data_IF_071295947636
#
_entry.id   IF_071295947636
#
_cell.length_a   1.000
_cell.length_b   1.000
_cell.length_c   1.000
_cell.angle_alpha   90.00
_cell.angle_beta   90.00
_cell.angle_gamma   90.00
#
_symmetry.space_group_name_H-M   'P 1'
#
loop_
_entity.id
_entity.type
_entity.pdbx_description
1 polymer ?
#
# COMPACT_ATOMS: atom_id res chain seq x y z
N UNK A 1 -0.90 -18.32 -9.57
CA UNK A 1 -1.35 -17.09 -8.83
C UNK A 1 -0.91 -16.81 -7.72
N UNK A 2 -1.93 -17.76 -6.53
CA UNK A 2 -1.32 -17.88 -4.55
C UNK A 2 0.17 -17.71 -4.74
N UNK A 3 1.00 -18.81 -4.93
CA UNK A 3 2.39 -18.64 -5.42
C UNK A 3 2.60 -17.72 -5.41
N UNK A 4 2.57 -16.94 -6.68
CA UNK A 4 3.13 -15.58 -7.26
C UNK A 4 3.20 -14.45 -6.31
N UNK A 5 2.04 -14.48 -5.67
CA UNK A 5 1.55 -12.77 -5.00
C UNK A 5 2.62 -13.10 -3.55
N UNK A 6 2.38 -14.70 -2.83
CA UNK A 6 2.89 -15.16 -1.84
C UNK A 6 4.29 -14.55 -1.88
N UNK A 7 5.47 -15.11 -3.18
CA UNK A 7 6.54 -14.83 -2.82
C UNK A 7 6.61 -12.95 -3.25
N UNK A 8 5.90 -12.54 -4.29
CA UNK A 8 6.17 -11.14 -3.73
C UNK A 8 5.87 -10.40 -2.88
N UNK A 9 4.92 -10.98 -2.25
CA UNK A 9 4.62 -10.07 -0.95
C UNK A 9 5.71 -10.38 0.15
N UNK A 10 6.47 -11.94 0.38
CA UNK A 10 7.29 -11.78 1.22
C UNK A 10 8.92 -11.75 0.71
N UNK A 11 9.17 -11.55 -0.51
CA UNK A 11 10.78 -11.25 -0.56
C UNK A 11 10.81 -10.04 -1.90
N UNK A 12 9.69 -9.85 -2.45
CA UNK A 12 10.44 -8.28 -3.55
C UNK A 12 9.47 -7.74 -2.70
N UNK A 13 8.28 -7.20 -2.39
CA UNK A 13 8.13 -5.87 -1.77
C UNK A 13 8.53 -5.18 -0.70
N UNK A 14 9.26 -6.33 0.08
CA UNK A 14 9.99 -5.54 1.72
C UNK A 14 11.37 -5.27 1.21
N UNK A 15 12.07 -5.74 -0.10
CA UNK A 15 12.95 -5.31 -0.68
C UNK A 15 13.11 -4.36 -1.27
N UNK A 16 12.12 -4.11 -2.26
CA UNK A 16 12.03 -2.59 -2.87
C UNK A 16 11.69 -1.70 -2.12
N UNK A 17 10.74 -2.11 -1.13
CA UNK A 17 10.35 -0.68 0.35
C UNK A 17 11.39 -0.23 0.91
N UNK A 18 12.06 -1.51 1.29
CA UNK A 18 13.93 -0.99 2.37
C UNK A 18 14.79 -0.05 1.37
N UNK A 19 15.12 -0.35 -0.31
CA UNK A 19 16.10 0.38 -1.28
C UNK A 19 15.01 1.69 -1.45
N UNK A 20 13.85 1.40 -1.73
CA UNK A 20 13.07 3.02 -1.73
C UNK A 20 13.48 3.66 -1.15
N UNK A 21 13.04 3.45 1.12
CA UNK A 21 13.04 4.24 2.31
C UNK A 21 14.25 4.31 2.11
N UNK A 22 15.61 3.73 1.85
CA UNK A 22 16.92 4.48 1.70
C UNK A 22 17.65 5.16 1.13
N UNK A 23 16.62 5.34 -0.33
CA UNK A 23 17.24 6.37 -1.04
C UNK A 23 16.25 7.76 -0.69
N UNK A 24 15.23 8.34 -0.81
CA UNK A 24 14.70 8.79 -0.43
C UNK A 24 14.99 9.14 1.28
N UNK A 25 15.52 8.82 1.78
CA UNK A 25 16.01 9.14 3.07
C UNK A 25 17.53 9.91 3.11
N UNK A 26 18.26 8.87 2.53
CA UNK A 26 20.11 9.20 2.41
C UNK A 26 20.06 10.13 1.31
N UNK A 27 19.14 10.61 -0.08
CA UNK A 27 19.92 11.32 -1.08
C UNK A 27 18.94 12.01 -1.28
N UNK A 28 17.66 12.05 -1.37
CA UNK A 28 16.54 12.68 -1.85
C UNK A 28 15.97 13.72 -0.21
N UNK A 29 16.33 13.41 0.62
CA UNK A 29 16.24 13.89 2.12
C UNK A 29 14.56 14.32 1.96
N UNK A 30 13.62 13.19 1.88
CA UNK A 30 12.48 13.77 1.55
C UNK A 30 11.77 13.76 2.72
N UNK A 31 10.58 14.58 3.01
CA UNK A 31 10.03 14.18 4.76
C UNK A 31 8.52 13.63 4.11
N UNK A 32 8.72 12.23 4.81
CA UNK A 32 7.43 11.10 4.41
C UNK A 32 6.98 10.75 5.70
N UNK A 33 6.81 11.13 6.58
CA UNK A 33 6.57 11.19 8.21
C UNK A 33 4.51 10.36 7.83
N UNK A 34 4.02 10.23 7.15
CA UNK A 34 2.87 9.87 7.05
C UNK A 34 2.86 8.47 5.95
N UNK A 35 4.11 8.26 5.47
CA UNK A 35 4.41 7.06 4.20
C UNK A 35 3.94 7.16 2.80
N UNK A 36 3.01 8.65 2.44
CA UNK A 36 2.60 9.03 1.31
C UNK A 36 3.40 8.65 0.36
N UNK A 37 4.90 8.63 0.13
CA UNK A 37 5.38 8.13 -0.53
C UNK A 37 6.01 6.41 -0.79
N UNK A 38 6.81 6.21 0.58
CA UNK A 38 7.16 4.91 0.75
C UNK A 38 5.97 3.87 0.83
N UNK A 39 5.01 4.15 1.09
CA UNK A 39 3.69 3.22 1.67
C UNK A 39 2.47 3.49 0.90
N UNK A 40 1.98 4.55 0.41
CA UNK A 40 1.02 4.71 -0.56
C UNK A 40 1.38 4.46 -2.22
N UNK A 41 2.34 5.44 -2.47
CA UNK A 41 2.85 5.69 -3.67
C UNK A 41 3.34 4.00 -4.61
N UNK A 42 4.58 3.82 -3.35
CA UNK A 42 5.34 2.59 -4.11
C UNK A 42 3.92 1.77 -3.78
N UNK A 43 3.06 1.40 -3.08
CA UNK A 43 2.05 0.22 -2.94
C UNK A 43 1.37 0.39 -4.12
N UNK A 44 0.61 1.38 -4.71
CA UNK A 44 -0.48 1.65 -5.46
C UNK A 44 0.72 1.08 -6.60
N UNK A 45 2.13 1.52 -7.38
CA UNK A 45 2.73 1.16 -8.79
C UNK A 45 3.37 -0.07 -8.23
N UNK A 46 3.52 -0.55 -7.17
CA UNK A 46 4.05 -2.33 -7.29
C UNK A 46 2.75 -3.07 -7.63
N UNK A 47 1.32 -2.65 -6.84
CA UNK A 47 0.51 -3.30 -7.07
C UNK A 47 0.23 -3.59 -8.26
N UNK A 48 -0.15 -2.39 -9.35
CA UNK A 48 -0.03 -2.42 -10.81
C UNK A 48 0.59 -2.85 -11.60
N UNK A 49 1.92 -2.86 -11.08
CA UNK A 49 2.56 -3.94 -12.11
C UNK A 49 2.88 -4.93 -12.09
N UNK A 50 2.41 -5.35 -10.44
CA UNK A 50 2.02 -6.87 -10.18
C UNK A 50 1.02 -7.06 -10.79
N UNK A 51 -0.04 -6.71 -11.18
CA UNK A 51 -1.30 -7.24 -11.88
C UNK A 51 -1.08 -7.05 -12.77
N UNK A 52 -0.38 -6.23 -13.68
CA UNK A 52 -0.18 -6.68 -14.90
C UNK A 52 1.07 -7.97 -15.37
N UNK A 53 1.67 -8.26 -13.90
CA UNK A 53 2.78 -9.31 -14.55
C UNK A 53 1.73 -10.99 -14.65
N UNK A 54 0.68 -10.60 -13.41
CA UNK A 54 -0.04 -11.39 -13.00
C UNK A 54 -1.09 -11.86 -13.87
N UNK A 55 -1.26 -10.59 -15.01
CA UNK A 55 -2.49 -10.91 -15.75
C UNK A 55 -2.95 -11.95 -16.38
N UNK A 56 -4.03 -12.30 -16.81
CA UNK A 56 -4.94 -13.30 -17.17
C UNK A 56 -5.85 -12.82 -17.72
N UNK A 57 -6.16 -13.23 -19.50
CA UNK A 57 -7.18 -12.82 -20.09
C UNK A 57 -8.29 -13.09 -19.79
N UNK A 58 -8.94 -14.22 -19.00
CA UNK A 58 -9.49 -15.07 -18.38
C UNK A 58 -10.66 -13.91 -17.19
N UNK A 59 -9.90 -13.11 -16.18
CA UNK A 59 -9.78 -12.62 -15.25
C UNK A 59 -10.83 -10.85 -15.15
N UNK A 60 -10.75 -11.07 -17.07
CA UNK A 60 -11.40 -9.66 -17.40
C UNK A 60 -12.41 -9.60 -17.31
N UNK A 61 -13.33 -8.82 -16.64
CA UNK A 61 -14.59 -8.53 -16.12
C UNK A 61 -15.29 -9.79 -15.63
N UNK A 62 -14.58 -10.19 -14.58
CA UNK A 62 -15.39 -11.87 -13.87
C UNK A 62 -16.33 -11.49 -13.15
N UNK A 63 -17.28 -12.85 -12.91
CA UNK A 63 -18.62 -12.36 -12.07
C UNK A 63 -18.49 -11.84 -11.10
N UNK A 64 -17.21 -11.84 -10.58
CA UNK A 64 -16.83 -11.78 -8.60
C UNK A 64 -16.38 -10.41 -8.94
N UNK A 65 -16.28 -10.04 -10.13
CA UNK A 65 -15.51 -8.10 -9.88
C UNK A 65 -16.70 -7.02 -9.70
N UNK A 66 -17.22 -7.47 -8.60
CA UNK A 66 -18.46 -6.12 -7.79
C UNK A 66 -18.83 -6.79 -6.46
N UNK A 67 -19.45 -5.78 -5.98
CA UNK A 67 -20.10 -6.18 -4.60
C UNK A 67 -21.54 -6.90 -4.30
N UNK A 68 -22.06 -6.82 -3.52
CA UNK A 68 -23.18 -7.20 -3.09
C UNK A 68 -23.30 -6.56 -1.52
N UNK A 69 -24.80 -6.16 -1.04
CA UNK A 69 -25.33 -5.93 0.38
C UNK A 69 -23.80 -6.21 1.42
N UNK A 70 -23.78 -7.51 1.71
CA UNK A 70 -22.71 -7.87 2.66
C UNK A 70 -21.72 -7.79 2.31
N UNK A 71 -21.07 -7.45 1.19
CA UNK A 71 -19.54 -7.06 0.83
C UNK A 71 -19.66 -5.79 1.39
N UNK A 72 -20.27 -4.96 0.91
CA UNK A 72 -20.68 -3.53 0.85
C UNK A 72 -20.11 -3.29 2.35
N UNK A 73 -21.39 -4.00 3.51
CA UNK A 73 -21.26 -3.45 5.10
C UNK A 73 -19.77 -3.80 5.75
N UNK A 74 -19.26 -4.95 4.71
CA UNK A 74 -17.79 -5.42 5.47
C UNK A 74 -16.83 -4.27 5.02
N UNK A 75 -16.68 -4.14 3.52
CA UNK A 75 -15.72 -3.07 3.12
C UNK A 75 -16.03 -1.71 4.13
N UNK A 76 -17.23 -1.02 4.61
CA UNK A 76 -17.87 -0.07 5.27
C UNK A 76 -17.43 0.30 6.77
N UNK A 77 -17.42 -1.07 7.12
CA UNK A 77 -16.79 -1.35 8.38
C UNK A 77 -14.93 -1.27 8.31
N UNK A 78 -14.29 -1.69 7.39
CA UNK A 78 -12.75 -1.58 7.17
C UNK A 78 -12.55 -0.39 6.96
N UNK A 79 -13.19 0.59 6.20
CA UNK A 79 -13.39 1.69 5.81
C UNK A 79 -13.18 2.67 7.18
N UNK A 80 -14.36 2.71 7.61
CA UNK A 80 -14.63 3.45 9.14
C UNK A 80 -13.31 3.18 10.04
N UNK A 81 -12.70 1.68 10.22
CA UNK A 81 -11.36 1.46 11.14
C UNK A 81 -10.39 2.44 10.63
N UNK A 82 -10.00 1.69 9.02
CA UNK A 82 -9.28 2.77 8.37
C UNK A 82 -8.76 4.12 8.62
N UNK A 83 -10.19 5.02 8.15
CA UNK A 83 -10.14 6.36 8.57
C UNK A 83 -10.38 6.88 10.17
N UNK A 84 -10.59 6.19 11.07
CA UNK A 84 -10.85 6.47 12.49
C UNK A 84 -9.00 6.37 12.85
N UNK A 85 -8.61 5.44 12.43
CA UNK A 85 -7.15 5.24 13.17
C UNK A 85 -5.92 6.02 12.06
N UNK A 86 -6.57 6.51 10.77
CA UNK A 86 -5.80 7.24 9.92
C UNK A 86 -4.91 8.55 10.77
N UNK A 87 -5.30 9.34 11.86
CA UNK A 87 -4.53 10.55 12.25
C UNK A 87 -3.32 9.65 13.35
N UNK A 88 -3.70 8.27 13.35
CA UNK A 88 -2.79 7.56 14.71
C UNK A 88 -1.71 7.15 13.64
N UNK A 89 -1.68 6.28 12.24
CA UNK A 89 -0.92 6.40 11.50
C UNK A 89 -0.08 6.99 10.55
N UNK A 90 -0.57 8.36 10.53
CA UNK A 90 -0.23 9.49 10.38
C UNK A 90 1.36 9.80 11.49
N UNK A 91 1.11 9.48 12.27
CA UNK A 91 1.75 10.09 13.55
C UNK A 91 2.41 9.27 14.02
N UNK A 92 2.25 7.91 14.07
CA UNK A 92 2.83 6.85 14.36
C UNK A 92 4.46 6.71 14.75
N UNK A 93 4.93 7.48 13.62
CA UNK A 93 6.58 7.46 13.68
C UNK A 93 7.30 9.31 13.62
N UNK A 94 6.10 10.45 14.09
CA UNK A 94 6.36 11.23 13.91
C UNK A 94 6.82 11.66 15.51
N UNK A 95 8.48 12.68 14.72
CA UNK A 95 8.95 13.04 16.19
C UNK A 95 9.22 14.99 15.86
N UNK A 96 9.08 15.33 17.00
CA UNK A 96 9.08 16.90 17.33
C UNK A 96 9.59 17.47 16.76
N UNK A 97 11.08 17.05 15.99
CA UNK A 97 11.92 17.54 14.78
C UNK A 97 11.27 17.97 13.88
N UNK A 98 10.12 16.73 13.46
CA UNK A 98 9.28 16.49 12.26
C UNK A 98 8.03 17.98 11.78
N UNK A 99 8.18 18.55 13.10
CA UNK A 99 6.94 19.32 13.29
C UNK A 99 7.38 20.58 12.91
N UNK A 100 8.91 20.90 12.98
CA UNK A 100 9.37 22.43 12.64
C UNK A 100 9.88 23.24 11.58
N UNK A 101 9.17 22.64 10.47
CA UNK A 101 9.24 22.76 9.02
C UNK A 101 8.27 23.87 8.46
#
# INVERSE_FOLDING_TARGET
>A
LFQQTFISAIFIAPSFYHFLCYNLKVYIQANDIGGSMVVHAFGAYFGLALSFVIYKKKMLRHENEGSNYNSDIFSMIGALFLWIFWPSFNAAVARPEDARQ
#
